data_IF_414244122254
#
_entry.id   IF_414244122254
#
_cell.length_a   1.000
_cell.length_b   1.000
_cell.length_c   1.000
_cell.angle_alpha   90.00
_cell.angle_beta   90.00
_cell.angle_gamma   90.00
#
_symmetry.space_group_name_H-M   'P 1'
#
loop_
_entity.id
_entity.type
_entity.pdbx_description
1 polymer ?
#
# COMPACT_ATOMS: atom_id res chain seq x y z
N UNK A 1 13.46 -12.14 -33.44
CA UNK A 1 12.10 -12.36 -32.96
C UNK A 1 11.90 -13.34 -32.35
N UNK A 2 12.02 -14.58 -32.07
CA UNK A 2 12.12 -15.61 -31.02
C UNK A 2 12.35 -15.59 -30.05
N UNK A 3 14.11 -14.56 -29.75
CA UNK A 3 14.71 -14.23 -28.45
C UNK A 3 13.99 -12.89 -27.66
N UNK A 4 13.41 -11.93 -27.98
CA UNK A 4 12.62 -11.34 -27.99
C UNK A 4 11.01 -11.61 -27.48
N UNK A 5 10.72 -12.81 -28.04
CA UNK A 5 9.47 -13.55 -27.44
C UNK A 5 9.71 -14.46 -26.21
N UNK A 6 11.21 -14.92 -26.17
CA UNK A 6 11.53 -15.66 -25.03
C UNK A 6 11.90 -14.50 -23.76
N UNK A 7 12.45 -13.30 -24.21
CA UNK A 7 12.83 -12.52 -23.34
C UNK A 7 11.43 -11.68 -22.49
N UNK A 8 10.38 -11.32 -23.65
CA UNK A 8 8.87 -11.06 -22.96
C UNK A 8 8.59 -11.79 -22.16
N UNK A 9 8.27 -12.97 -22.25
CA UNK A 9 7.57 -13.84 -21.54
C UNK A 9 8.53 -14.73 -20.51
N UNK A 10 9.62 -14.50 -20.17
CA UNK A 10 10.26 -14.39 -19.32
C UNK A 10 10.17 -13.21 -18.19
N UNK A 11 10.51 -11.98 -18.73
CA UNK A 11 10.22 -10.40 -17.81
C UNK A 11 8.47 -10.38 -17.46
N UNK A 12 7.66 -10.99 -17.83
CA UNK A 12 6.46 -11.13 -17.44
C UNK A 12 6.24 -12.15 -16.31
N UNK A 13 7.15 -13.35 -16.05
CA UNK A 13 6.82 -14.38 -15.33
C UNK A 13 8.12 -13.79 -14.04
N UNK A 14 8.88 -12.80 -14.00
CA UNK A 14 9.51 -12.01 -13.14
C UNK A 14 8.89 -10.82 -12.70
N UNK A 15 8.18 -9.96 -13.41
CA UNK A 15 8.19 -8.61 -13.06
C UNK A 15 6.65 -8.83 -11.83
N UNK A 16 5.76 -9.83 -11.91
CA UNK A 16 4.80 -9.90 -10.67
C UNK A 16 5.80 -10.36 -9.50
N UNK A 17 6.92 -11.01 -9.47
CA UNK A 17 7.70 -11.21 -8.70
C UNK A 17 8.04 -10.00 -8.10
N UNK A 18 8.57 -9.26 -8.86
CA UNK A 18 9.55 -8.16 -8.48
C UNK A 18 8.45 -7.10 -7.56
N UNK A 19 7.52 -6.73 -8.29
CA UNK A 19 6.36 -5.85 -8.18
C UNK A 19 5.66 -6.53 -6.93
N UNK A 20 5.22 -7.57 -6.65
CA UNK A 20 4.85 -8.05 -5.22
C UNK A 20 5.50 -8.21 -4.32
N UNK A 21 6.91 -8.19 -4.21
CA UNK A 21 8.12 -7.94 -3.17
C UNK A 21 8.36 -6.52 -2.71
N UNK A 22 8.63 -5.96 -3.63
CA UNK A 22 8.34 -4.37 -3.79
C UNK A 22 6.72 -3.85 -2.80
N UNK A 23 6.12 -4.36 -3.06
CA UNK A 23 4.47 -3.35 -2.68
C UNK A 23 4.21 -4.13 -1.05
N UNK A 24 4.50 -6.07 -1.13
CA UNK A 24 5.03 -6.17 0.43
C UNK A 24 6.01 -5.61 1.20
N UNK A 25 7.22 -5.36 1.50
CA UNK A 25 8.10 -4.85 2.02
C UNK A 25 7.36 -3.27 1.87
N UNK A 26 7.49 -2.53 1.16
CA UNK A 26 7.22 -0.99 1.26
C UNK A 26 5.98 -0.82 2.03
N UNK A 27 4.87 -2.09 2.00
CA UNK A 27 3.50 -1.85 2.62
C UNK A 27 4.10 -2.20 4.35
N UNK A 28 4.85 -3.31 4.63
CA UNK A 28 5.35 -3.48 6.41
C UNK A 28 6.37 -2.55 6.76
N UNK A 29 6.90 -1.67 5.70
CA UNK A 29 7.50 -0.14 6.01
C UNK A 29 7.04 0.71 6.72
N UNK A 30 5.92 0.70 5.96
CA UNK A 30 4.41 1.91 5.98
C UNK A 30 3.85 1.84 7.22
N UNK A 31 3.60 0.36 7.53
CA UNK A 31 3.42 0.16 9.06
C UNK A 31 3.65 0.37 9.90
N UNK A 32 5.21 -0.34 9.88
CA UNK A 32 5.95 0.34 11.23
C UNK A 32 6.28 1.69 11.25
N UNK A 33 6.22 2.31 10.32
CA UNK A 33 6.28 3.86 10.27
C UNK A 33 4.88 4.31 11.05
N UNK A 34 3.88 3.73 10.25
CA UNK A 34 2.40 4.22 10.61
C UNK A 34 2.34 4.04 12.77
N UNK A 35 3.27 2.86 12.94
CA UNK A 35 2.83 2.33 14.56
C UNK A 35 3.73 2.84 15.10
N UNK A 36 4.79 3.82 14.85
CA UNK A 36 6.15 4.50 15.21
C UNK A 36 4.83 5.97 15.62
N UNK A 37 4.53 6.50 14.49
CA UNK A 37 3.87 7.77 14.57
C UNK A 37 2.59 7.93 15.51
N UNK A 38 1.67 6.89 15.60
CA UNK A 38 1.10 6.45 16.53
C UNK A 38 1.61 6.41 17.50
N UNK A 39 2.44 5.77 18.27
CA UNK A 39 3.09 5.62 19.37
C UNK A 39 3.30 6.73 20.38
N UNK A 40 3.91 8.28 19.62
CA UNK A 40 4.33 9.53 19.80
C UNK A 40 3.36 10.07 19.78
N UNK A 41 2.40 10.20 18.82
CA UNK A 41 0.57 10.56 19.15
C UNK A 41 0.16 10.18 20.28
N UNK A 42 0.59 8.89 21.03
CA UNK A 42 -0.36 8.22 21.99
C UNK A 42 0.46 8.93 23.43
N UNK A 43 1.81 9.46 23.30
CA UNK A 43 2.80 9.73 24.25
C UNK A 43 2.51 10.97 24.50
N UNK A 44 2.40 12.11 23.13
CA UNK A 44 2.13 13.42 22.99
C UNK A 44 0.77 13.24 24.11
N UNK A 45 -0.48 12.27 23.85
CA UNK A 45 -2.00 12.52 24.39
C UNK A 45 -1.63 12.20 26.19
N UNK A 46 -0.96 11.26 26.30
CA UNK A 46 -0.65 10.73 27.78
C UNK A 46 -0.17 12.80 28.79
N UNK A 47 0.76 13.16 27.94
CA UNK A 47 1.34 14.38 28.67
C UNK A 47 0.49 15.77 28.17
N UNK A 48 -0.18 15.35 27.60
CA UNK A 48 -1.28 16.59 27.48
C UNK A 48 -1.11 17.66 26.00
N UNK A 49 -0.04 17.12 25.52
CA UNK A 49 0.40 18.50 24.56
C UNK A 49 -0.53 18.25 23.20
N UNK A 50 -1.43 19.38 23.09
CA UNK A 50 -2.61 19.04 21.87
C UNK A 50 -1.75 19.28 20.39
N UNK A 51 -0.61 19.94 20.43
CA UNK A 51 0.22 20.42 19.22
C UNK A 51 0.85 19.64 18.81
N UNK A 52 1.65 18.58 19.28
CA UNK A 52 2.16 17.16 19.37
C UNK A 52 1.31 16.16 18.76
N UNK A 53 0.27 15.80 19.74
CA UNK A 53 -1.03 15.02 18.69
C UNK A 53 -1.23 15.08 17.73
N UNK A 54 -1.75 16.34 17.11
CA UNK A 54 -2.35 16.33 15.86
C UNK A 54 -1.00 16.29 14.94
N UNK A 55 0.15 16.54 15.24
CA UNK A 55 1.49 16.51 14.52
C UNK A 55 1.34 15.34 14.40
N UNK A 56 1.63 13.98 15.23
CA UNK A 56 1.67 12.84 14.88
C UNK A 56 0.86 11.88 14.66
N UNK A 57 -0.33 12.19 14.53
CA UNK A 57 -1.83 11.68 13.89
C UNK A 57 -2.25 11.78 12.74
N UNK A 58 -1.91 12.80 11.85
CA UNK A 58 -2.34 13.14 10.27
C UNK A 58 -0.86 11.89 9.75
N UNK A 59 0.31 11.70 10.05
CA UNK A 59 1.35 10.72 9.57
C UNK A 59 1.09 9.87 9.74
N UNK A 60 0.52 9.42 10.89
CA UNK A 60 0.20 7.72 11.34
C UNK A 60 -1.13 7.09 10.40
N UNK A 61 -2.23 8.43 10.55
CA UNK A 61 -3.27 7.74 9.27
C UNK A 61 -2.44 7.61 8.04
N UNK A 62 -1.70 8.59 7.08
CA UNK A 62 -1.19 8.70 5.99
C UNK A 62 -0.44 7.17 5.92
N UNK A 63 0.91 7.03 6.39
CA UNK A 63 1.15 5.92 5.95
C UNK A 63 0.62 4.49 6.13
N UNK A 64 -0.11 4.63 7.44
CA UNK A 64 -1.20 3.64 7.41
C UNK A 64 -1.92 3.40 6.02
N UNK A 65 -2.42 4.37 5.73
CA UNK A 65 -3.58 4.41 4.16
C UNK A 65 -2.81 3.85 3.60
N UNK A 66 -1.31 4.49 3.16
CA UNK A 66 -0.21 4.02 2.46
C UNK A 66 0.10 2.85 2.19
N UNK A 67 0.41 1.98 3.57
CA UNK A 67 1.00 0.42 3.52
C UNK A 67 -0.37 -0.39 3.24
N UNK A 68 -1.80 0.30 3.50
CA UNK A 68 -2.58 -0.38 3.62
C UNK A 68 -2.90 -0.67 1.81
N UNK A 69 -2.57 0.35 0.98
CA UNK A 69 -2.93 0.57 -0.77
C UNK A 69 -1.69 -0.66 -1.29
N UNK A 70 -0.64 -0.55 -0.42
CA UNK A 70 0.22 -1.32 -1.24
C UNK A 70 0.60 -2.79 -0.63
N UNK A 71 -0.36 -3.23 0.47
CA UNK A 71 -0.24 -4.32 0.76
C UNK A 71 -1.73 -4.76 -0.04
N UNK A 72 -2.59 -4.33 -0.47
CA UNK A 72 -3.50 -4.81 -1.36
C UNK A 72 -3.46 -4.93 -2.82
N UNK A 73 -2.30 -4.14 -2.97
CA UNK A 73 -1.82 -4.13 -4.45
C UNK A 73 -0.89 -5.62 -4.46
N UNK A 74 -0.03 -5.79 -3.60
CA UNK A 74 0.95 -7.41 -3.18
C UNK A 74 0.17 -8.48 -3.45
N UNK A 75 -1.53 -8.02 -2.98
CA UNK A 75 -2.68 -9.21 -2.77
C UNK A 75 -3.17 -9.69 -3.81
N UNK A 76 -3.51 -8.46 -4.74
CA UNK A 76 -4.25 -8.16 -6.21
C UNK A 76 -2.83 -8.88 -7.30
N UNK A 77 -1.49 -8.39 -6.94
CA UNK A 77 -0.80 -9.15 -7.85
C UNK A 77 -0.42 -10.42 -7.83
N UNK A 78 -0.39 -11.00 -7.02
CA UNK A 78 -0.20 -12.27 -6.20
C UNK A 78 -1.62 -13.00 -7.11
N UNK A 79 -2.78 -12.49 -6.96
CA UNK A 79 -3.78 -13.80 -7.17
C UNK A 79 -3.87 -13.21 -8.81
N UNK A 80 -3.51 -12.20 -9.42
CA UNK A 80 -3.24 -11.80 -10.96
C UNK A 80 -1.95 -13.19 -11.81
N UNK A 81 -0.83 -13.54 -11.21
CA UNK A 81 -0.28 -14.61 -11.10
C UNK A 81 -0.61 -15.71 -11.08
N UNK A 82 -1.93 -16.36 -9.88
CA UNK A 82 -2.45 -17.19 -9.91
C UNK A 82 -3.08 -17.46 -11.55
N UNK A 83 -4.12 -16.72 -11.67
CA UNK A 83 -5.31 -16.48 -13.03
C UNK A 83 -4.11 -16.77 -13.96
N UNK A 84 -3.10 -16.14 -14.10
CA UNK A 84 -2.11 -16.26 -15.13
C UNK A 84 -1.62 -17.82 -15.83
N UNK A 85 -1.59 -18.44 -14.21
CA UNK A 85 -0.82 -19.66 -14.32
C UNK A 85 -1.82 -20.93 -14.65
N UNK A 86 -3.22 -20.21 -14.67
CA UNK A 86 -4.45 -21.77 -15.54
C UNK A 86 -4.65 -21.99 -14.50
N UNK A 87 -4.27 -21.68 -12.80
CA UNK A 87 -4.38 -22.90 -11.94
C UNK A 87 -5.62 -22.55 -11.06
N UNK A 88 -6.64 -20.88 -11.23
CA UNK A 88 -7.81 -20.70 -10.53
C UNK A 88 -8.35 -20.10 -11.34
N UNK A 89 -10.04 -20.39 -11.14
CA UNK A 89 -10.78 -19.71 -12.07
C UNK A 89 -11.17 -18.29 -11.05
N UNK A 90 -11.38 -17.54 -12.02
CA UNK A 90 -11.38 -16.06 -11.57
C UNK A 90 -12.86 -15.81 -9.59
N UNK A 91 -13.57 -16.36 -10.01
CA UNK A 91 -14.60 -16.45 -8.74
C UNK A 91 -13.75 -17.13 -7.17
N UNK A 92 -12.76 -17.70 -7.14
CA UNK A 92 -11.77 -18.26 -6.01
C UNK A 92 -10.83 -17.12 -5.84
N UNK A 93 -10.67 -16.33 -6.64
CA UNK A 93 -10.17 -15.44 -6.39
C UNK A 93 -10.31 -13.83 -6.73
N UNK A 94 -10.84 -13.62 -5.19
CA UNK A 94 -11.52 -12.11 -4.66
C UNK A 94 -11.22 -10.68 -4.87
N UNK A 95 -9.68 -10.52 -4.91
CA UNK A 95 -8.68 -9.43 -4.90
C UNK A 95 -8.43 -9.17 -6.29
N UNK A 96 -8.34 -10.57 -7.12
CA UNK A 96 -8.29 -10.11 -8.52
C UNK A 96 -9.42 -9.30 -8.86
N UNK A 97 -11.22 -10.19 -9.11
CA UNK A 97 -12.50 -9.96 -9.45
C UNK A 97 -12.77 -8.16 -8.86
N UNK A 98 -12.19 -7.89 -7.60
CA UNK A 98 -12.58 -6.39 -7.75
C UNK A 98 -11.52 -5.66 -7.32
N UNK A 99 -10.29 -5.87 -7.95
CA UNK A 99 -9.34 -5.24 -8.27
C UNK A 99 -9.48 -3.39 -8.51
N UNK A 100 -10.40 -3.34 -9.32
CA UNK A 100 -10.73 -1.80 -9.65
C UNK A 100 -11.14 -1.40 -8.41
N UNK A 101 -12.23 -1.95 -7.53
CA UNK A 101 -13.28 -1.26 -6.69
C UNK A 101 -12.09 -1.39 -5.31
N UNK A 102 -11.02 -2.35 -5.24
CA UNK A 102 -10.21 -2.10 -4.35
C UNK A 102 -8.84 -0.61 -4.58
N UNK A 103 -8.78 -0.69 -5.85
CA UNK A 103 -7.77 0.45 -6.27
C UNK A 103 -8.89 1.88 -5.85
N UNK A 104 -9.97 1.67 -6.51
CA UNK A 104 -10.74 3.14 -6.48
C UNK A 104 -11.11 3.45 -4.73
N UNK A 105 -11.16 2.53 -3.97
CA UNK A 105 -11.19 3.12 -2.89
C UNK A 105 -9.92 3.50 -1.72
N UNK A 106 -8.78 2.68 -2.84
CA UNK A 106 -7.45 3.40 -1.86
C UNK A 106 -6.85 4.31 -2.19
N UNK A 107 -7.21 4.97 -3.57
CA UNK A 107 -7.11 6.50 -4.12
C UNK A 107 -7.95 7.04 -3.49
N UNK A 108 -8.90 6.88 -3.35
CA UNK A 108 -9.53 7.75 -2.75
C UNK A 108 -9.74 7.79 -1.05
N UNK A 109 -9.09 6.84 -0.07
CA UNK A 109 -8.86 6.63 0.80
C UNK A 109 -7.06 7.61 0.80
N UNK A 110 -6.68 7.50 -0.01
CA UNK A 110 -4.98 8.09 0.22
C UNK A 110 -5.48 9.88 -0.75
N UNK A 111 -6.28 10.08 -1.19
CA UNK A 111 -6.77 11.46 -1.07
C UNK A 111 -7.09 11.92 -0.38
N UNK A 112 -8.49 11.54 0.81
CA UNK A 112 -9.08 11.91 1.48
C UNK A 112 -7.52 12.63 3.00
N UNK A 113 -6.88 11.06 3.16
CA UNK A 113 -5.78 11.17 3.83
C UNK A 113 -4.93 12.45 3.41
N UNK A 114 -4.29 12.79 2.16
CA UNK A 114 -3.64 13.70 1.67
C UNK A 114 -4.59 15.27 1.84
N UNK A 115 -5.46 15.27 1.39
CA UNK A 115 -6.42 16.46 2.13
C UNK A 115 -6.83 16.98 3.49
N UNK A 116 -6.64 15.98 4.57
CA UNK A 116 -6.56 16.18 5.84
C UNK A 116 -5.12 16.37 6.15
N UNK A 117 -4.34 16.37 5.69
CA UNK A 117 -3.30 17.89 5.62
C UNK A 117 -2.04 16.44 5.77
N UNK A 118 -1.95 15.01 5.49
CA UNK A 118 -1.42 14.25 5.86
C UNK A 118 -0.11 13.95 4.98
N UNK A 119 -0.20 14.39 3.56
CA UNK A 119 0.48 14.86 2.69
C UNK A 119 1.41 15.76 3.55
N UNK A 120 1.38 17.23 3.30
CA UNK A 120 1.81 18.42 3.92
C UNK A 120 2.40 18.16 5.23
N UNK A 121 2.01 17.33 6.39
CA UNK A 121 2.97 17.49 7.74
C UNK A 121 3.77 16.07 7.68
N UNK A 122 3.72 15.00 6.66
CA UNK A 122 4.75 14.17 6.34
C UNK A 122 5.70 14.89 5.21
N UNK A 123 5.76 15.82 4.32
CA UNK A 123 6.54 15.77 3.20
C UNK A 123 7.03 17.30 4.01
N UNK A 124 6.86 18.31 4.29
CA UNK A 124 7.05 19.32 5.21
C UNK A 124 8.15 19.63 6.51
N UNK A 125 7.10 18.43 7.79
CA UNK A 125 7.46 18.32 8.82
C UNK A 125 7.39 19.75 9.43
N UNK A 126 6.29 20.40 9.37
CA UNK A 126 6.01 21.68 9.77
C UNK A 126 4.45 21.91 10.71
#
# INVERSE_FOLDING_TARGET
>A
MAYFYYYKKFERKYSYRKWYVFSHWFSCLMLAVSCFCMALCFDAWNEGIQRTKFFWMAPSIFTFILGAVFFFESKIVLEEEKFHHGNYPVETLSNYRYRYWIRLRSILALLSAGLMGGYIFFTFGI
#
